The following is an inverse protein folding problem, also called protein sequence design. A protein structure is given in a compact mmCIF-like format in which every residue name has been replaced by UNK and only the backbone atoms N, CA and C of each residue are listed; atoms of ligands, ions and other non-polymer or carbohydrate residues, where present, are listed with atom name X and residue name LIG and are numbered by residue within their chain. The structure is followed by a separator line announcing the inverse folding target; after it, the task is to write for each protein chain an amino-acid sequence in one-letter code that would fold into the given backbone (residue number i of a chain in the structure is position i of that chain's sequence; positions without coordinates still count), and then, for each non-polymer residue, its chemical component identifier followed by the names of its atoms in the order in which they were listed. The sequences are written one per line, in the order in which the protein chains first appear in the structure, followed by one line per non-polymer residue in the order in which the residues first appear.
data_IF_647164911872
#
_entry.id   IF_647164911872
#
_cell.length_a   1.000
_cell.length_b   1.000
_cell.length_c   1.000
_cell.angle_alpha   90.00
_cell.angle_beta   90.00
_cell.angle_gamma   90.00
#
_symmetry.space_group_name_H-M   'P 1'
#
loop_
_entity.id
_entity.type
_entity.pdbx_description
1 polymer ?
#
# COMPACT_ATOMS: atom_id res chain seq x y z
N UNK A 1 10.99 23.43 -13.44
CA UNK A 1 10.05 23.30 -12.38
C UNK A 1 9.38 21.67 -12.77
N UNK A 2 9.66 21.70 -11.43
CA UNK A 2 9.53 19.74 -10.71
C UNK A 2 7.81 20.09 -10.30
N UNK A 3 6.85 19.78 -11.48
CA UNK A 3 5.69 19.90 -11.08
C UNK A 3 5.63 18.38 -10.56
N UNK A 4 4.68 17.81 -9.50
CA UNK A 4 4.25 16.27 -9.31
C UNK A 4 5.51 15.53 -8.51
N UNK A 5 5.89 15.80 -7.38
CA UNK A 5 6.46 14.44 -6.72
C UNK A 5 6.14 13.65 -5.96
N UNK A 6 4.48 13.76 -5.79
CA UNK A 6 3.94 12.68 -4.88
C UNK A 6 1.73 12.50 -6.20
N UNK A 7 1.42 12.08 -6.66
CA UNK A 7 0.10 12.04 -6.81
C UNK A 7 -1.24 11.72 -6.04
N UNK A 8 -0.83 11.31 -4.92
CA UNK A 8 -1.80 10.82 -4.20
C UNK A 8 -1.53 10.66 -2.71
N UNK A 9 -2.15 10.51 -1.62
CA UNK A 9 -1.93 10.83 -0.45
C UNK A 9 -2.86 9.55 0.02
N UNK A 10 -2.14 8.76 0.58
CA UNK A 10 -3.48 7.10 1.44
C UNK A 10 -4.36 7.73 2.42
N UNK A 11 -5.09 7.25 2.74
CA UNK A 11 -5.73 7.43 3.98
C UNK A 11 -5.61 6.44 4.71
N UNK A 12 -4.17 6.34 5.73
CA UNK A 12 -4.31 5.34 6.97
C UNK A 12 -5.13 4.66 7.31
N UNK A 13 -6.31 4.81 7.63
CA UNK A 13 -7.28 4.22 8.52
C UNK A 13 -7.68 3.31 7.70
N UNK A 14 -7.94 3.39 6.20
CA UNK A 14 -8.24 2.48 4.96
C UNK A 14 -7.53 1.71 4.94
N UNK A 15 -5.89 1.31 5.57
CA UNK A 15 -4.74 0.69 5.08
C UNK A 15 -5.56 -1.37 5.84
N UNK A 16 -5.82 -1.86 4.83
CA UNK A 16 -5.96 -3.61 5.21
C UNK A 16 -5.34 -4.09 4.69
N UNK A 17 -4.53 -4.99 5.15
CA UNK A 17 -4.05 -6.74 5.02
C UNK A 17 -4.84 -7.97 4.62
N UNK A 18 -4.15 -8.62 3.92
CA UNK A 18 -4.42 -9.78 3.71
C UNK A 18 -3.28 -10.83 2.95
N UNK A 19 -3.42 -12.04 3.89
CA UNK A 19 -2.07 -12.97 3.41
C UNK A 19 -3.05 -13.83 2.20
N UNK A 20 -2.43 -13.82 1.40
CA UNK A 20 -2.58 -14.42 0.08
C UNK A 20 -1.87 -15.76 -0.22
N UNK A 21 -0.22 -15.85 0.43
CA UNK A 21 0.42 -17.35 0.28
C UNK A 21 1.05 -17.32 1.40
N UNK A 22 1.51 -18.14 2.45
CA UNK A 22 2.64 -18.29 3.18
C UNK A 22 3.32 -19.90 2.59
N UNK A 23 4.82 -19.35 3.21
CA UNK A 23 5.89 -21.03 2.75
C UNK A 23 6.77 -21.03 3.96
N UNK A 24 6.49 -22.03 5.05
CA UNK A 24 7.70 -21.69 5.90
C UNK A 24 8.77 -22.72 5.84
N UNK A 25 10.34 -22.68 6.22
CA UNK A 25 11.12 -23.35 6.33
C UNK A 25 12.24 -23.30 7.58
N UNK A 26 13.08 -24.05 7.71
CA UNK A 26 13.41 -24.22 8.81
C UNK A 26 14.12 -22.51 9.17
N UNK A 27 14.44 -22.12 8.05
CA UNK A 27 15.40 -20.44 8.53
C UNK A 27 14.36 -18.92 7.77
N UNK A 28 13.27 -19.67 7.64
CA UNK A 28 12.39 -18.31 6.86
C UNK A 28 11.42 -18.62 6.95
N UNK A 29 9.98 -17.51 7.26
CA UNK A 29 9.27 -17.44 6.51
C UNK A 29 8.59 -16.40 5.40
N UNK A 30 7.90 -17.13 4.18
CA UNK A 30 7.91 -16.07 3.32
C UNK A 30 6.48 -15.69 3.40
N UNK A 31 6.17 -14.32 3.44
CA UNK A 31 4.52 -13.91 3.37
C UNK A 31 4.23 -13.59 1.73
N UNK A 32 3.56 -13.74 1.21
CA UNK A 32 2.49 -12.83 -0.06
C UNK A 32 1.65 -11.92 0.62
N UNK A 33 1.71 -10.65 0.62
CA UNK A 33 0.35 -10.21 1.45
C UNK A 33 -0.11 -9.36 0.43
N UNK A 34 -1.35 -8.92 0.61
CA UNK A 34 -2.30 -7.96 -0.40
C UNK A 34 -2.47 -6.97 0.17
N UNK A 35 -2.31 -5.86 0.01
CA UNK A 35 -2.54 -4.38 0.94
C UNK A 35 -3.87 -3.79 -0.04
N UNK A 36 -5.07 -3.13 0.83
CA UNK A 36 -5.99 -2.82 -0.13
C UNK A 36 -6.21 -1.36 0.68
N UNK A 37 -6.08 0.04 0.49
CA UNK A 37 -5.97 1.10 0.77
C UNK A 37 -6.81 2.31 -0.34
N UNK A 38 -7.24 3.24 0.76
CA UNK A 38 -8.02 4.35 -0.72
C UNK A 38 -6.98 5.46 -0.36
N UNK A 39 -6.55 5.68 -2.01
CA UNK A 39 -5.52 7.07 -2.33
C UNK A 39 -6.98 7.80 -2.55
N UNK A 40 -6.04 8.80 -1.71
CA UNK A 40 -6.94 10.62 -1.89
C UNK A 40 -6.16 11.07 -3.28
N UNK A 41 -7.03 11.35 -4.56
CA UNK A 41 -6.07 11.69 -5.63
C UNK A 41 -6.96 13.00 -5.07
N UNK A 42 -5.75 14.17 -5.07
CA UNK A 42 -6.14 15.67 -5.25
C UNK A 42 -5.41 15.73 -6.67
N UNK A 43 -6.59 15.49 -7.56
CA UNK A 43 -5.85 16.47 -9.45
C UNK A 43 -6.71 17.60 -9.30
N UNK A 44 -5.75 18.02 -10.32
CA UNK A 44 -6.14 19.47 -10.39
C UNK A 44 -7.79 20.00 -10.39
N UNK A 45 -8.55 20.43 -9.24
CA UNK A 45 -9.99 21.07 -9.38
C UNK A 45 -9.77 21.48 -10.73
N UNK A 46 -10.26 21.11 -11.96
CA UNK A 46 -10.99 21.85 -13.04
C UNK A 46 -12.69 22.15 -12.67
N UNK A 47 -12.95 22.05 -12.09
CA UNK A 47 -14.07 21.95 -11.57
C UNK A 47 -14.53 22.71 -10.32
N UNK A 48 -14.88 24.05 -10.70
CA UNK A 48 -15.36 24.50 -8.92
C UNK A 48 -16.00 24.21 -7.92
N UNK A 49 -16.63 22.54 -8.03
CA UNK A 49 -17.39 21.98 -7.19
C UNK A 49 -15.94 21.30 -6.23
N UNK A 50 -16.26 21.67 -4.79
CA UNK A 50 -15.16 21.39 -3.79
C UNK A 50 -15.34 19.45 -3.68
N UNK A 51 -16.85 19.15 -3.76
CA UNK A 51 -17.15 17.55 -3.85
C UNK A 51 -16.12 17.03 -4.82
N UNK A 52 -15.51 17.46 -5.95
CA UNK A 52 -15.00 17.10 -6.85
C UNK A 52 -13.54 17.08 -6.69
N UNK A 53 -13.26 17.96 -5.99
CA UNK A 53 -11.53 17.85 -5.51
C UNK A 53 -10.74 16.88 -4.79
N UNK A 54 -11.73 15.98 -4.53
CA UNK A 54 -11.62 15.02 -3.66
C UNK A 54 -11.96 13.76 -3.79
N UNK A 55 -10.89 12.60 -4.29
CA UNK A 55 -11.67 11.39 -4.81
C UNK A 55 -11.22 10.41 -3.94
N UNK A 56 -11.47 9.45 -3.45
CA UNK A 56 -11.55 8.14 -2.72
C UNK A 56 -11.44 7.35 -3.82
N UNK A 57 -10.61 6.58 -3.90
CA UNK A 57 -9.79 5.57 -4.86
C UNK A 57 -9.45 4.76 -4.65
N UNK A 58 -10.27 3.11 -4.41
CA UNK A 58 -9.58 1.89 -3.90
C UNK A 58 -8.36 1.47 -4.98
N UNK A 59 -7.58 1.66 -4.33
CA UNK A 59 -6.15 0.60 -4.57
C UNK A 59 -5.68 -0.59 -3.94
N UNK A 60 -5.12 -0.91 -4.58
CA UNK A 60 -4.23 -2.59 -4.12
C UNK A 60 -2.98 -2.58 -4.73
N UNK A 61 -1.90 -3.15 -3.69
CA UNK A 61 -0.62 -4.08 -4.33
C UNK A 61 -0.47 -5.30 -3.63
N UNK A 62 0.65 -5.90 -4.38
CA UNK A 62 0.94 -6.90 -3.71
C UNK A 62 2.94 -7.02 -2.74
N UNK A 63 2.56 -7.25 -1.70
CA UNK A 63 4.17 -7.06 -0.94
C UNK A 63 4.64 -8.39 -0.71
N UNK A 64 5.87 -8.75 -1.08
CA UNK A 64 6.45 -10.38 -0.46
C UNK A 64 7.80 -9.74 0.82
N UNK A 65 7.46 -10.17 1.86
CA UNK A 65 7.98 -10.31 2.89
C UNK A 65 8.82 -11.90 3.39
N UNK A 66 10.20 -11.37 3.70
CA UNK A 66 10.45 -12.47 4.42
C UNK A 66 10.78 -12.23 5.97
N UNK A 67 10.52 -13.41 6.87
CA UNK A 67 10.75 -13.39 8.52
C UNK A 67 12.12 -14.34 8.59
N UNK A 68 13.27 -14.04 9.02
CA UNK A 68 14.10 -14.86 9.48
C UNK A 68 13.61 -15.46 10.72
N UNK A 69 13.48 -16.28 10.85
CA UNK A 69 13.29 -17.72 11.89
C UNK A 69 14.54 -17.30 13.39
N UNK A 70 15.95 -16.92 12.86
CA UNK A 70 16.65 -17.34 13.74
C UNK A 70 16.75 -16.08 14.92
N UNK A 71 16.55 -14.64 14.04
CA UNK A 71 16.51 -13.55 14.86
C UNK A 71 15.10 -12.48 14.41
N UNK A 72 14.53 -13.10 13.84
CA UNK A 72 12.83 -11.33 13.59
C UNK A 72 13.20 -11.38 12.79
N UNK A 73 14.14 -10.80 11.75
CA UNK A 73 14.06 -9.99 11.05
C UNK A 73 13.32 -10.35 9.80
N UNK A 74 13.17 -9.05 9.05
CA UNK A 74 11.40 -8.87 8.22
C UNK A 74 12.92 -7.68 7.18
N UNK A 75 12.74 -8.47 5.56
CA UNK A 75 12.69 -8.06 4.61
C UNK A 75 11.69 -7.89 3.88
N UNK A 76 11.78 -6.74 2.83
CA UNK A 76 10.98 -6.82 1.48
C UNK A 76 11.37 -7.63 0.52
N UNK A 77 11.01 -8.20 -0.67
CA UNK A 77 11.80 -8.80 -1.74
C UNK A 77 11.21 -8.53 -2.87
#
# INVERSE_FOLDING_TARGET
MACCTHSGVIDEDSIELNILSNHATEQAITLKIGVFFCEILSGCACSDNPSQAMILENSYCELTLRIDRLNAQISFI
#
